data_IF_105956224727
#
_entry.id   IF_105956224727
#
_cell.length_a   1.000
_cell.length_b   1.000
_cell.length_c   1.000
_cell.angle_alpha   90.00
_cell.angle_beta   90.00
_cell.angle_gamma   90.00
#
_symmetry.space_group_name_H-M   'P 1'
#
loop_
_entity.id
_entity.type
_entity.pdbx_description
1 polymer ?
#
# COMPACT_ATOMS: atom_id res chain seq x y z
N UNK A 1 -32.79 -11.40 13.18
CA UNK A 1 -32.02 -11.09 12.29
C UNK A 1 -30.87 -9.95 12.10
N UNK A 2 -30.78 -8.70 12.20
CA UNK A 2 -30.28 -8.03 12.39
C UNK A 2 -28.90 -8.25 12.95
N UNK A 3 -29.24 -7.92 14.46
CA UNK A 3 -28.50 -8.45 15.46
C UNK A 3 -27.26 -9.41 15.26
N UNK A 4 -27.93 -10.38 14.42
CA UNK A 4 -27.47 -11.63 13.83
C UNK A 4 -26.64 -11.03 12.65
N UNK A 5 -26.74 -10.51 11.75
CA UNK A 5 -26.05 -9.94 10.89
C UNK A 5 -25.02 -8.67 11.14
N UNK A 6 -25.22 -8.07 11.73
CA UNK A 6 -24.04 -7.19 13.06
C UNK A 6 -22.60 -7.97 13.50
N UNK A 7 -23.36 -8.77 14.09
CA UNK A 7 -22.50 -10.02 15.18
C UNK A 7 -21.38 -10.80 13.71
N UNK A 8 -22.09 -11.19 12.82
CA UNK A 8 -21.45 -11.69 11.66
C UNK A 8 -20.33 -11.21 10.90
N UNK A 9 -20.84 -9.82 11.08
CA UNK A 9 -20.03 -8.42 10.41
C UNK A 9 -18.51 -8.52 10.97
N UNK A 10 -19.06 -8.12 12.24
CA UNK A 10 -17.77 -8.00 13.74
C UNK A 10 -17.19 -9.55 13.43
N UNK A 11 -17.80 -10.16 13.78
CA UNK A 11 -16.97 -11.75 13.48
C UNK A 11 -15.75 -12.01 12.40
N UNK A 12 -16.40 -11.23 10.99
CA UNK A 12 -14.82 -11.30 9.91
C UNK A 12 -14.41 -10.55 9.80
N UNK A 13 -14.50 -9.16 10.83
CA UNK A 13 -13.21 -8.25 10.83
C UNK A 13 -12.29 -8.50 11.73
N UNK A 14 -12.97 -9.05 13.02
CA UNK A 14 -11.96 -9.55 14.20
C UNK A 14 -11.58 -10.64 13.73
N UNK A 15 -11.84 -12.01 12.98
CA UNK A 15 -11.24 -12.46 12.70
C UNK A 15 -10.03 -12.48 11.50
N UNK A 16 -10.42 -11.54 10.53
CA UNK A 16 -9.71 -10.86 9.73
C UNK A 16 -7.97 -10.51 10.62
N UNK A 17 -8.37 -9.68 11.32
CA UNK A 17 -7.18 -8.60 12.19
C UNK A 17 -6.51 -10.02 13.30
N UNK A 18 -7.53 -11.15 13.91
CA UNK A 18 -6.61 -11.87 14.65
C UNK A 18 -5.81 -13.07 13.64
N UNK A 19 -6.12 -13.53 12.42
CA UNK A 19 -5.52 -13.76 10.98
C UNK A 19 -3.92 -13.09 10.73
N UNK A 20 -4.98 -12.07 10.67
CA UNK A 20 -3.34 -10.96 10.36
C UNK A 20 -2.07 -11.39 11.37
N UNK A 21 -2.11 -10.76 12.65
CA UNK A 21 -1.63 -10.73 13.76
C UNK A 21 -1.07 -12.03 14.21
N UNK A 22 -1.88 -13.56 13.64
CA UNK A 22 -1.38 -14.94 14.08
C UNK A 22 -0.28 -14.84 13.00
N UNK A 23 -0.46 -14.69 11.80
CA UNK A 23 0.46 -15.14 10.40
C UNK A 23 1.56 -13.81 10.96
N UNK A 24 1.57 -12.64 11.20
CA UNK A 24 2.47 -11.83 11.65
C UNK A 24 3.84 -12.32 12.95
N UNK A 25 2.86 -13.16 13.99
CA UNK A 25 3.85 -13.60 15.09
C UNK A 25 3.82 -15.07 14.44
N UNK A 26 3.74 -15.57 14.06
CA UNK A 26 3.83 -16.78 13.52
C UNK A 26 4.82 -16.91 12.53
N UNK A 27 5.33 -15.68 11.86
CA UNK A 27 6.71 -16.06 11.01
C UNK A 27 7.56 -15.27 11.86
N UNK A 28 7.66 -14.40 12.73
CA UNK A 28 8.66 -14.54 14.02
C UNK A 28 8.69 -15.65 14.80
N UNK A 29 8.32 -16.57 14.99
CA UNK A 29 8.65 -17.56 15.59
C UNK A 29 9.40 -18.72 14.97
N UNK A 30 9.24 -19.12 13.09
CA UNK A 30 10.01 -19.55 12.35
C UNK A 30 11.26 -19.74 12.35
N UNK A 31 12.50 -20.50 12.84
CA UNK A 31 13.42 -20.80 12.99
C UNK A 31 14.01 -20.57 11.68
N UNK A 32 15.27 -19.96 11.23
CA UNK A 32 15.85 -19.32 10.15
C UNK A 32 15.69 -20.74 9.30
N UNK A 33 15.19 -20.95 8.14
CA UNK A 33 14.91 -22.32 7.41
C UNK A 33 16.72 -22.03 6.54
N UNK A 34 17.62 -23.30 6.48
CA UNK A 34 18.71 -23.32 5.81
C UNK A 34 17.98 -24.41 4.65
N UNK A 35 17.87 -23.12 3.55
CA UNK A 35 16.79 -23.93 2.52
C UNK A 35 18.53 -23.88 1.00
N UNK A 36 18.98 -25.05 0.48
CA UNK A 36 19.73 -25.09 -0.69
C UNK A 36 19.09 -24.52 -1.49
N UNK A 37 18.37 -24.42 -1.67
CA UNK A 37 17.62 -23.71 -3.04
C UNK A 37 17.51 -21.80 -3.35
N UNK A 38 17.80 -21.24 -3.87
CA UNK A 38 18.52 -19.70 -3.35
C UNK A 38 17.02 -18.67 -3.79
N UNK A 39 16.00 -19.42 -3.00
CA UNK A 39 15.01 -17.80 -2.12
C UNK A 39 15.31 -17.60 -1.00
N UNK A 40 15.25 -16.27 -1.44
CA UNK A 40 15.43 -15.61 0.25
C UNK A 40 14.84 -15.82 1.39
N UNK A 41 15.01 -16.36 2.27
CA UNK A 41 14.73 -16.71 3.30
C UNK A 41 13.81 -15.37 4.14
N UNK A 42 12.38 -15.66 4.37
CA UNK A 42 11.47 -14.53 5.26
C UNK A 42 11.91 -13.63 6.10
N UNK A 43 13.27 -13.82 6.95
CA UNK A 43 14.00 -12.96 7.29
C UNK A 43 15.09 -12.24 6.74
N UNK A 44 15.48 -12.72 6.04
CA UNK A 44 16.61 -12.13 4.63
C UNK A 44 15.96 -10.71 3.96
N UNK A 45 15.10 -10.46 4.14
CA UNK A 45 13.95 -9.26 4.02
C UNK A 45 14.34 -8.21 5.12
N UNK A 46 13.84 -9.09 6.07
CA UNK A 46 14.15 -8.22 7.01
C UNK A 46 15.43 -7.94 8.50
N UNK A 47 16.01 -8.48 7.61
CA UNK A 47 17.61 -8.61 7.84
C UNK A 47 18.20 -7.37 6.87
N UNK A 48 17.64 -7.41 5.25
CA UNK A 48 18.11 -6.75 4.40
C UNK A 48 17.52 -4.76 4.32
N UNK A 49 16.39 -5.15 5.42
CA UNK A 49 16.00 -3.56 6.25
C UNK A 49 16.95 -3.69 7.71
N UNK A 50 17.34 -4.66 8.47
CA UNK A 50 18.50 -4.15 9.59
C UNK A 50 19.66 -4.21 8.68
N UNK A 51 20.35 -4.46 7.59
CA UNK A 51 21.78 -3.94 7.09
C UNK A 51 21.71 -3.09 6.26
N UNK A 52 20.89 -1.95 6.25
CA UNK A 52 20.04 -0.95 5.85
C UNK A 52 21.52 0.53 6.03
N UNK A 53 22.33 0.26 7.03
CA UNK A 53 23.23 0.93 7.65
C UNK A 53 24.58 0.86 6.60
N UNK A 54 24.84 -0.25 5.89
CA UNK A 54 26.10 -0.41 5.21
C UNK A 54 25.52 -0.36 3.39
N UNK A 55 24.26 -0.37 3.11
CA UNK A 55 23.23 -0.35 2.05
C UNK A 55 21.90 0.69 1.40
N UNK A 56 21.60 1.63 2.30
CA UNK A 56 20.64 2.51 2.67
C UNK A 56 20.55 2.47 0.57
N UNK A 57 21.53 3.11 -0.17
CA UNK A 57 21.76 3.35 -0.93
C UNK A 57 21.20 2.04 -2.31
N UNK A 58 21.41 1.03 -1.58
CA UNK A 58 21.27 0.05 -2.73
C UNK A 58 19.66 -0.60 -3.02
N UNK A 59 18.66 -0.14 -2.00
CA UNK A 59 17.39 -0.25 -2.34
C UNK A 59 16.71 0.54 -3.02
N UNK A 60 16.73 1.96 -2.76
CA UNK A 60 16.06 3.06 -3.53
C UNK A 60 16.76 3.46 -4.61
N UNK A 61 18.15 2.94 -5.04
CA UNK A 61 18.85 2.98 -6.58
C UNK A 61 17.62 1.95 -7.73
N UNK A 62 17.93 2.93 -8.50
CA UNK A 62 16.65 2.43 -9.86
C UNK A 62 16.88 0.86 -10.11
N UNK A 63 16.52 -0.15 -10.33
CA UNK A 63 16.67 -1.02 -10.63
C UNK A 63 17.30 -1.48 -12.13
N UNK A 64 17.21 -0.81 -13.12
CA UNK A 64 17.36 -0.66 -14.28
C UNK A 64 19.25 0.57 -14.27
N UNK A 65 20.47 -0.61 -14.87
CA UNK A 65 21.53 0.08 -14.87
C UNK A 65 22.10 1.13 -15.57
N UNK A 66 20.85 1.38 -16.80
CA UNK A 66 20.94 3.20 -17.24
C UNK A 66 20.21 4.05 -16.67
N UNK A 67 19.23 3.69 -16.19
CA UNK A 67 18.10 4.79 -15.77
C UNK A 67 19.09 6.11 -14.64
N UNK A 68 19.15 7.21 -15.53
CA UNK A 68 19.75 8.09 -14.40
C UNK A 68 19.15 8.39 -12.71
N UNK A 69 19.55 8.64 -11.61
CA UNK A 69 19.08 8.42 -10.77
C UNK A 69 18.45 10.09 -10.94
N UNK A 70 18.19 11.11 -11.81
CA UNK A 70 17.58 11.98 -11.69
C UNK A 70 16.15 11.36 -12.42
N UNK A 71 16.13 10.56 -13.17
CA UNK A 71 14.55 10.01 -13.55
C UNK A 71 13.64 9.70 -12.69
N UNK A 72 14.50 9.00 -11.25
CA UNK A 72 13.37 8.51 -10.70
C UNK A 72 12.99 9.45 -9.50
N UNK A 73 13.94 10.34 -8.85
CA UNK A 73 13.55 11.56 -8.20
C UNK A 73 12.43 12.48 -9.17
N UNK A 74 12.72 12.61 -10.68
CA UNK A 74 11.67 13.85 -11.40
C UNK A 74 10.19 12.31 -11.52
N UNK A 75 10.43 11.43 -11.20
CA UNK A 75 9.15 10.45 -11.59
C UNK A 75 8.10 10.57 -10.00
N UNK A 76 9.14 10.48 -9.26
CA UNK A 76 8.35 10.86 -7.44
C UNK A 76 8.20 12.35 -7.24
N UNK A 77 8.71 13.20 -7.67
CA UNK A 77 8.56 14.45 -7.45
C UNK A 77 7.04 15.08 -8.21
N UNK A 78 7.07 14.55 -9.34
CA UNK A 78 5.69 14.64 -9.91
C UNK A 78 4.61 13.34 -9.93
N UNK A 79 4.74 12.43 -9.22
CA UNK A 79 3.59 11.87 -8.31
C UNK A 79 3.24 12.61 -7.40
N UNK A 80 4.25 13.27 -6.71
CA UNK A 80 3.58 14.08 -5.08
C UNK A 80 3.07 15.24 -5.96
N UNK A 81 3.76 16.03 -6.82
CA UNK A 81 2.97 17.26 -7.31
C UNK A 81 1.56 17.03 -8.04
N UNK A 82 1.28 15.79 -8.76
CA UNK A 82 -0.20 15.43 -9.23
C UNK A 82 -1.18 14.88 -8.35
N UNK A 83 -0.71 13.85 -7.67
CA UNK A 83 -1.34 13.27 -6.16
C UNK A 83 -2.11 14.27 -5.37
N UNK A 84 -1.46 15.24 -4.42
CA UNK A 84 -1.30 16.05 -3.82
C UNK A 84 -2.29 17.39 -4.61
N UNK A 85 -1.85 17.58 -6.42
CA UNK A 85 -2.80 18.49 -6.67
C UNK A 85 -4.48 18.05 -6.58
N UNK A 86 -4.59 16.57 -7.34
CA UNK A 86 -5.51 15.88 -7.26
C UNK A 86 -6.61 16.11 -5.89
N UNK A 87 -5.64 15.39 -4.94
CA UNK A 87 -6.59 15.40 -3.94
C UNK A 87 -6.83 16.91 -3.01
N UNK A 88 -5.74 17.88 -3.30
CA UNK A 88 -6.61 19.59 -3.01
C UNK A 88 -7.54 19.57 -4.07
N UNK A 89 -7.50 19.45 -4.80
CA UNK A 89 -8.69 19.70 -5.60
C UNK A 89 -9.68 19.24 -5.67
N UNK A 90 -9.82 18.01 -4.93
CA UNK A 90 -11.17 17.14 -4.27
C UNK A 90 -11.80 17.99 -3.24
N UNK A 91 -10.65 18.09 -2.17
CA UNK A 91 -10.96 18.96 -0.51
C UNK A 91 -11.11 20.43 -1.36
N UNK A 92 -11.17 20.52 -2.10
CA UNK A 92 -11.63 22.06 -2.37
C UNK A 92 -12.66 22.52 -2.99
N UNK A 93 -13.50 20.85 -3.55
CA UNK A 93 -14.64 20.55 -3.97
C UNK A 93 -15.51 20.45 -2.92
N UNK A 94 -15.56 19.23 -2.52
CA UNK A 94 -16.43 18.37 -1.29
C UNK A 94 -15.67 19.12 0.30
N UNK A 95 -15.12 19.95 0.54
CA UNK A 95 -14.44 19.87 1.89
C UNK A 95 -13.41 19.20 2.08
N UNK A 96 -13.03 18.85 3.75
CA UNK A 96 -12.18 17.92 4.52
C UNK A 96 -13.24 16.52 4.38
N UNK A 97 -14.54 16.56 4.21
CA UNK A 97 -15.79 15.77 4.75
C UNK A 97 -15.86 14.54 3.31
N UNK A 98 -14.71 14.74 2.64
CA UNK A 98 -14.34 13.57 1.41
C UNK A 98 -13.60 12.97 1.95
N UNK A 99 -12.90 13.27 2.80
CA UNK A 99 -11.87 12.45 4.14
C UNK A 99 -12.52 10.99 4.49
N UNK A 100 -13.56 10.87 4.62
CA UNK A 100 -14.40 9.61 4.79
C UNK A 100 -14.38 8.15 4.17
N UNK A 101 -13.83 8.87 2.80
CA UNK A 101 -13.87 7.63 1.93
C UNK A 101 -12.35 7.36 1.75
N UNK A 102 -12.53 5.76 1.60
CA UNK A 102 -11.08 4.70 1.72
C UNK A 102 -10.21 5.36 0.71
N UNK A 103 -10.15 5.71 -0.62
CA UNK A 103 -9.76 6.08 -1.97
C UNK A 103 -8.58 7.66 -1.19
N UNK A 104 -9.46 8.38 -0.68
CA UNK A 104 -8.95 9.47 -0.07
C UNK A 104 -7.74 9.05 1.43
N UNK A 105 -8.09 8.35 1.91
CA UNK A 105 -6.64 7.89 2.91
C UNK A 105 -5.73 6.45 2.18
N UNK A 106 -6.29 6.26 1.32
CA UNK A 106 -5.07 5.77 -0.19
C UNK A 106 -4.32 6.91 -0.47
N UNK A 107 -4.62 7.77 -1.14
CA UNK A 107 -4.27 8.73 -1.37
C UNK A 107 -3.36 9.55 -0.79
N UNK A 108 -3.74 9.50 0.56
CA UNK A 108 -2.90 10.46 1.19
C UNK A 108 -1.55 9.48 1.65
N UNK A 109 -1.88 8.76 1.69
CA UNK A 109 -0.84 7.64 2.17
C UNK A 109 0.25 7.20 1.13
N UNK A 110 -0.23 7.08 -0.07
CA UNK A 110 0.86 7.42 -1.30
C UNK A 110 1.22 9.05 -1.83
N UNK A 111 1.13 9.42 -1.15
CA UNK A 111 1.37 11.28 -0.73
C UNK A 111 2.65 11.20 0.02
N UNK A 112 2.16 10.54 1.22
CA UNK A 112 3.26 9.66 2.21
C UNK A 112 4.48 9.22 1.79
N UNK A 113 4.20 8.21 0.93
CA UNK A 113 5.20 7.22 0.51
C UNK A 113 6.13 8.51 -0.18
N UNK A 114 5.48 8.83 -1.13
CA UNK A 114 6.18 9.21 -2.21
C UNK A 114 7.33 10.40 -1.91
N UNK A 115 6.96 11.36 -0.73
CA UNK A 115 7.08 12.95 -0.10
C UNK A 115 8.37 12.16 0.98
N UNK A 116 8.46 10.99 1.68
CA UNK A 116 9.40 9.96 2.58
C UNK A 116 10.48 9.68 1.74
N UNK A 117 10.09 8.97 0.82
CA UNK A 117 11.32 8.19 -0.33
C UNK A 117 11.69 9.29 -1.25
N UNK A 118 11.27 10.48 -1.53
CA UNK A 118 12.15 11.48 -2.10
C UNK A 118 13.14 11.46 -0.88
N UNK A 119 12.60 12.36 0.23
CA UNK A 119 13.90 13.01 1.69
C UNK A 119 14.50 11.86 2.00
N UNK A 120 14.08 10.91 1.88
CA UNK A 120 15.42 9.80 2.30
C UNK A 120 17.06 9.61 1.32
N UNK A 121 16.17 9.96 0.09
CA UNK A 121 17.01 9.49 -0.94
C UNK A 121 17.87 11.01 -0.94
N UNK A 122 17.49 12.22 -1.06
CA UNK A 122 18.38 13.29 -0.59
C UNK A 122 19.10 13.11 0.53
N UNK A 123 18.53 12.91 1.84
CA UNK A 123 19.11 12.50 2.89
C UNK A 123 20.22 11.67 2.87
N UNK A 124 20.32 10.90 2.19
CA UNK A 124 21.50 9.40 2.15
C UNK A 124 21.99 10.25 1.36
N UNK A 125 22.30 11.12 0.04
CA UNK A 125 22.94 11.12 -0.76
C UNK A 125 23.92 12.52 -0.17
N UNK A 126 23.19 13.78 0.76
CA UNK A 126 23.95 14.38 1.76
C UNK A 126 24.86 14.17 2.61
N UNK A 127 24.32 12.47 3.76
CA UNK A 127 25.11 11.60 4.55
C UNK A 127 26.41 10.75 3.68
N UNK A 128 26.29 10.82 3.03
CA UNK A 128 27.37 10.36 2.53
C UNK A 128 28.49 11.29 1.63
N UNK A 129 27.97 12.54 1.25
CA UNK A 129 29.11 13.36 0.93
C UNK A 129 29.41 14.38 2.54
N UNK A 130 29.07 14.09 3.38
CA UNK A 130 29.03 14.78 4.81
C UNK A 130 30.08 13.53 5.39
N UNK A 131 29.76 12.12 5.59
CA UNK A 131 30.57 11.78 6.38
C UNK A 131 31.47 10.32 5.71
N UNK A 132 32.67 10.88 5.98
CA UNK A 132 33.92 9.75 5.65
C UNK A 132 34.10 9.11 6.90
N UNK A 133 33.53 9.25 7.83
CA UNK A 133 33.83 8.36 8.81
C UNK A 133 33.24 8.91 10.23
N UNK A 134 32.30 7.64 11.05
CA UNK A 134 31.32 7.75 12.02
C UNK A 134 30.27 7.93 11.72
N UNK A 135 29.21 7.56 11.21
CA UNK A 135 27.89 7.55 12.14
C UNK A 135 27.00 5.83 12.66
N UNK A 136 27.07 5.69 13.62
CA UNK A 136 25.77 4.75 14.24
C UNK A 136 24.50 4.58 14.49
N UNK A 137 24.33 5.96 15.03
CA UNK A 137 23.13 6.74 15.43
C UNK A 137 22.08 7.19 14.16
N UNK A 138 22.58 7.73 13.09
CA UNK A 138 22.14 7.92 11.88
C UNK A 138 21.55 6.76 11.13
N UNK A 139 22.53 5.74 11.30
CA UNK A 139 22.15 4.17 10.72
C UNK A 139 20.34 3.91 10.97
N UNK A 140 20.19 3.95 12.51
CA UNK A 140 19.53 3.16 12.97
C UNK A 140 17.93 3.93 13.04
N UNK A 141 18.20 5.04 12.28
CA UNK A 141 16.97 5.78 12.70
C UNK A 141 16.43 5.93 10.69
N UNK A 142 17.66 5.64 9.48
CA UNK A 142 17.38 5.36 8.50
C UNK A 142 16.69 3.73 8.31
N UNK A 143 17.29 3.03 9.32
CA UNK A 143 16.37 1.99 8.78
C UNK A 143 15.42 1.56 9.55
N UNK A 144 15.21 2.31 10.59
CA UNK A 144 14.12 2.55 11.07
C UNK A 144 12.58 2.66 9.87
N UNK A 145 13.27 4.14 9.26
CA UNK A 145 12.33 4.51 8.29
C UNK A 145 12.07 3.56 7.23
N UNK A 146 13.41 3.29 6.96
CA UNK A 146 13.18 2.27 5.36
C UNK A 146 12.27 0.77 5.51
N UNK A 147 12.23 0.60 7.10
CA UNK A 147 11.19 -0.52 7.49
C UNK A 147 9.97 0.04 7.30
N UNK A 148 9.45 1.28 7.85
CA UNK A 148 7.95 1.73 7.41
C UNK A 148 7.81 2.19 6.35
N UNK A 149 8.48 2.63 5.44
CA UNK A 149 8.28 2.68 3.88
C UNK A 149 8.30 1.02 3.14
N UNK A 150 8.58 0.56 3.89
CA UNK A 150 8.58 -0.73 3.20
C UNK A 150 7.01 -1.28 3.40
N UNK A 151 6.77 -1.59 4.62
CA UNK A 151 5.01 -1.44 5.19
C UNK A 151 4.02 -0.88 4.44
N UNK A 152 4.42 0.37 4.16
CA UNK A 152 3.42 1.76 3.22
C UNK A 152 3.47 0.96 2.27
N UNK A 153 4.40 0.83 1.35
CA UNK A 153 4.79 -0.06 -0.08
C UNK A 153 3.96 -1.40 -0.41
N UNK A 154 3.52 -1.75 0.57
CA UNK A 154 3.21 -3.19 0.90
C UNK A 154 1.37 -2.95 1.14
N UNK A 155 1.05 -1.99 1.84
CA UNK A 155 0.06 -1.60 2.23
C UNK A 155 -0.71 -0.81 0.75
N UNK A 156 -0.12 0.10 0.21
CA UNK A 156 -0.59 0.93 -1.11
C UNK A 156 -1.16 -0.09 -2.24
N UNK A 157 0.01 -1.12 -2.65
CA UNK A 157 -0.05 -2.00 -3.50
C UNK A 157 -1.15 -2.94 -3.62
N UNK A 158 -1.59 -3.44 -2.61
CA UNK A 158 -3.32 -3.60 -2.20
C UNK A 158 -4.38 -2.80 -2.62
N UNK A 159 -3.93 -1.81 -1.57
CA UNK A 159 -5.18 -0.29 -1.84
C UNK A 159 -5.59 -0.25 -3.01
N UNK A 160 -4.27 0.25 -3.78
CA UNK A 160 -4.40 0.75 -5.07
C UNK A 160 -5.21 -0.15 -5.68
N UNK A 161 -4.70 -1.41 -5.87
CA UNK A 161 -5.72 -2.05 -6.72
C UNK A 161 -7.42 -2.28 -6.46
N UNK A 162 -7.46 -2.49 -5.12
CA UNK A 162 -8.74 -2.76 -4.47
C UNK A 162 -9.54 -1.42 -4.56
N UNK A 163 -8.82 -0.36 -4.59
CA UNK A 163 -9.55 1.14 -4.87
C UNK A 163 -10.44 1.03 -6.34
N UNK A 164 -9.50 0.87 -7.43
CA UNK A 164 -9.95 0.89 -8.63
C UNK A 164 -10.51 -0.41 -9.17
N UNK A 165 -10.36 -1.50 -8.84
CA UNK A 165 -11.15 -2.28 -8.85
C UNK A 165 -12.77 -2.30 -8.21
N UNK A 166 -12.48 -1.99 -7.09
CA UNK A 166 -14.15 -1.66 -6.17
C UNK A 166 -14.46 -0.21 -7.34
N UNK A 167 -14.42 0.65 -7.71
CA UNK A 167 -14.28 1.98 -8.73
C UNK A 167 -15.09 1.34 -10.01
N UNK A 168 -13.63 0.99 -10.82
CA UNK A 168 -14.71 0.86 -12.21
C UNK A 168 -15.20 -0.25 -12.42
N UNK A 169 -15.26 -1.73 -11.68
CA UNK A 169 -15.73 -2.89 -11.68
C UNK A 169 -17.18 -2.70 -10.95
N UNK A 170 -17.24 -2.51 -9.72
CA UNK A 170 -18.68 -2.39 -8.76
C UNK A 170 -19.45 -1.12 -8.58
N UNK A 171 -18.67 0.10 -8.45
CA UNK A 171 -19.23 1.25 -8.17
C UNK A 171 -19.81 1.65 -9.30
N UNK A 172 -18.74 2.12 -10.55
CA UNK A 172 -19.44 2.45 -11.72
C UNK A 172 -20.82 1.66 -12.60
N UNK A 173 -20.35 0.23 -12.21
CA UNK A 173 -21.50 -0.43 -13.16
C UNK A 173 -22.68 -0.50 -12.74
N UNK A 174 -22.95 -0.46 -11.35
CA UNK A 174 -23.91 -1.18 -10.26
C UNK A 174 -24.22 -0.13 -9.26
N UNK A 175 -23.45 1.36 -9.02
CA UNK A 175 -24.09 1.93 -7.85
C UNK A 175 -24.07 3.40 -8.77
N UNK A 176 -24.08 3.18 -9.90
CA UNK A 176 -24.14 4.97 -10.45
C UNK A 176 -25.83 5.35 -10.33
N UNK A 177 -26.00 6.39 -9.30
CA UNK A 177 -26.98 6.62 -9.43
C UNK A 177 -27.09 8.11 -9.95
N UNK A 178 -28.47 9.05 -9.56
CA UNK A 178 -28.39 10.62 -10.26
C UNK A 178 -27.63 11.68 -9.67
N UNK A 179 -27.01 10.78 -8.52
CA UNK A 179 -26.18 11.78 -7.62
C UNK A 179 -24.77 11.92 -7.76
N UNK A 180 -24.16 10.83 -8.32
CA UNK A 180 -22.73 10.59 -8.72
C UNK A 180 -22.31 10.98 -10.32
N UNK A 181 -21.89 12.29 -10.68
CA UNK A 181 -21.41 12.43 -11.84
C UNK A 181 -19.98 11.62 -11.91
N UNK A 182 -19.47 11.41 -12.79
CA UNK A 182 -17.93 10.74 -13.37
C UNK A 182 -17.71 11.91 -13.89
N UNK A 183 -17.13 12.42 -12.91
CA UNK A 183 -16.45 13.88 -12.78
C UNK A 183 -15.14 13.22 -13.25
N UNK A 184 -13.95 14.17 -14.25
CA UNK A 184 -12.68 13.76 -14.76
C UNK A 184 -11.57 13.67 -13.38
N UNK A 185 -11.51 14.26 -12.42
CA UNK A 185 -10.64 14.35 -11.25
C UNK A 185 -11.14 12.95 -10.32
N UNK A 186 -12.75 12.41 -10.52
CA UNK A 186 -12.63 11.29 -9.44
C UNK A 186 -12.16 10.09 -10.28
N UNK A 187 -12.32 10.22 -12.06
CA UNK A 187 -11.41 8.99 -13.03
C UNK A 187 -9.55 9.42 -12.56
N UNK A 188 -9.05 10.55 -12.42
CA UNK A 188 -7.74 10.64 -12.24
C UNK A 188 -7.35 10.36 -10.95
N UNK A 189 -8.48 10.47 -9.46
CA UNK A 189 -8.12 9.67 -8.41
C UNK A 189 -7.97 8.43 -8.83
N UNK A 190 -9.04 7.27 -9.18
CA UNK A 190 -8.54 5.98 -9.37
C UNK A 190 -7.80 5.69 -10.49
N UNK A 191 -7.22 5.93 -11.03
CA UNK A 191 -6.56 5.97 -12.11
C UNK A 191 -4.64 6.33 -11.84
N UNK A 192 -4.70 7.53 -11.94
CA UNK A 192 -2.86 8.22 -11.01
C UNK A 192 -2.61 7.23 -9.83
N UNK A 193 -3.38 6.89 -9.11
CA UNK A 193 -2.74 6.09 -7.85
C UNK A 193 -1.98 4.99 -8.51
N UNK A 194 -2.71 3.86 -9.21
CA UNK A 194 -2.38 2.96 -9.94
C UNK A 194 -0.98 3.26 -10.87
N UNK A 195 -1.18 4.40 -11.60
CA UNK A 195 -0.85 4.31 -12.70
C UNK A 195 0.88 4.99 -12.09
N UNK A 196 0.74 5.69 -11.17
CA UNK A 196 2.27 6.56 -10.09
C UNK A 196 2.76 5.45 -9.48
N UNK A 197 1.96 4.44 -8.76
CA UNK A 197 2.57 3.47 -7.87
C UNK A 197 3.10 2.08 -8.96
N UNK A 198 3.17 1.99 -9.78
CA UNK A 198 3.55 0.86 -11.35
C UNK A 198 4.51 1.57 -11.45
N UNK A 199 4.59 2.99 -12.01
CA UNK A 199 5.87 3.10 -12.51
C UNK A 199 7.15 3.36 -11.52
N UNK A 200 6.82 3.68 -10.10
CA UNK A 200 7.56 3.34 -9.32
C UNK A 200 8.19 2.06 -8.97
N UNK A 201 7.00 1.32 -9.23
CA UNK A 201 7.32 -0.22 -9.11
C UNK A 201 7.91 -0.46 -9.98
N UNK A 202 7.77 -0.33 -11.22
CA UNK A 202 8.76 -0.61 -12.34
C UNK A 202 10.23 -0.15 -11.87
N UNK A 203 10.59 0.82 -11.60
CA UNK A 203 11.15 2.13 -11.44
C UNK A 203 12.71 1.53 -10.23
N UNK A 204 11.63 0.67 -9.28
CA UNK A 204 12.52 1.04 -7.92
C UNK A 204 12.75 -0.87 -7.49
N UNK A 205 13.68 -1.15 -6.88
CA UNK A 205 14.73 -2.40 -6.91
C UNK A 205 13.46 -3.33 -5.62
N UNK A 206 12.52 -2.70 -4.62
CA UNK A 206 11.75 -2.99 -3.78
C UNK A 206 10.94 -4.73 -4.28
N UNK A 207 11.30 -5.23 -3.72
CA UNK A 207 10.91 -7.10 -3.39
C UNK A 207 9.29 -6.45 -2.93
N UNK A 208 8.25 -7.14 -3.41
CA UNK A 208 6.96 -7.42 -2.84
C UNK A 208 6.83 -8.79 -2.38
N UNK A 209 7.12 -8.58 -0.90
CA UNK A 209 6.33 -10.03 -0.76
C UNK A 209 5.11 -10.61 -0.39
N UNK A 210 4.64 -11.91 -0.25
CA UNK A 210 2.99 -12.15 -0.57
C UNK A 210 2.74 -12.23 1.22
N UNK A 211 3.44 -12.95 1.97
CA UNK A 211 3.35 -12.96 3.21
C UNK A 211 2.44 -11.91 4.18
N UNK A 212 3.20 -10.28 3.27
CA UNK A 212 2.99 -9.27 4.33
C UNK A 212 1.83 -8.36 3.77
N UNK A 213 0.84 -9.25 3.01
CA UNK A 213 -0.68 -9.17 2.93
C UNK A 213 -1.23 -8.44 3.91
N UNK A 214 -0.60 -8.73 5.35
CA UNK A 214 -1.46 -8.59 6.41
C UNK A 214 -1.60 -6.81 6.94
N UNK A 215 -0.09 -6.41 6.60
CA UNK A 215 -0.37 -4.90 6.54
C UNK A 215 -1.07 -4.11 5.71
N UNK A 216 -1.78 -4.91 4.39
CA UNK A 216 -3.22 -4.21 3.78
C UNK A 216 -4.19 -4.78 4.21
N UNK A 217 -4.59 -5.51 5.18
CA UNK A 217 -5.52 -5.83 5.84
C UNK A 217 -6.08 -5.83 6.78
N UNK A 218 -5.05 -5.05 7.56
CA UNK A 218 -4.71 -4.51 8.93
C UNK A 218 -5.54 -2.73 8.63
N UNK A 219 -4.65 -2.40 7.76
CA UNK A 219 -4.91 -0.93 7.21
C UNK A 219 -6.45 -0.86 6.73
N UNK A 220 -7.42 -1.99 6.13
CA UNK A 220 -8.67 -2.20 5.70
C UNK A 220 -9.36 -2.02 7.17
N UNK A 221 -9.05 -3.12 8.00
CA UNK A 221 -9.76 -2.82 8.98
C UNK A 221 -9.61 -2.19 9.60
N UNK A 222 -8.80 -1.21 10.23
CA UNK A 222 -8.55 0.01 10.89
C UNK A 222 -9.73 1.11 9.91
N UNK A 223 -9.62 1.02 8.84
CA UNK A 223 -10.71 1.73 8.51
C UNK A 223 -12.10 1.59 8.81
N UNK A 224 -12.67 0.02 8.46
CA UNK A 224 -13.91 -0.16 8.71
C UNK A 224 -14.16 0.15 10.05
N UNK A 225 -13.19 -0.14 11.07
CA UNK A 225 -12.98 0.14 12.58
C UNK A 225 -13.78 1.75 12.61
N UNK A 226 -13.00 2.85 11.91
CA UNK A 226 -13.17 4.05 11.98
C UNK A 226 -14.25 4.48 11.82
N UNK A 227 -14.58 3.54 10.96
CA UNK A 227 -16.15 4.17 9.89
C UNK A 227 -17.30 3.70 10.84
N UNK A 228 -17.01 2.52 11.68
CA UNK A 228 -18.13 2.76 12.89
C UNK A 228 -18.04 3.47 13.47
N UNK A 229 -17.20 3.76 14.16
CA UNK A 229 -16.74 4.89 15.17
C UNK A 229 -17.52 5.91 15.03
N UNK A 230 -16.97 6.63 13.55
CA UNK A 230 -18.03 7.95 12.87
C UNK A 230 -19.53 7.86 13.12
N UNK A 231 -19.96 6.54 12.43
CA UNK A 231 -21.54 5.87 12.37
C UNK A 231 -21.99 6.01 13.69
N UNK A 232 -21.18 5.98 14.90
CA UNK A 232 -21.54 5.68 16.38
C UNK A 232 -21.74 7.26 16.86
N UNK A 233 -20.69 8.24 16.19
CA UNK A 233 -20.66 9.74 16.84
C UNK A 233 -21.62 10.50 16.05
N UNK A 234 -22.70 9.88 15.07
CA UNK A 234 -23.67 10.71 14.83
C UNK A 234 -23.27 10.80 13.15
N UNK A 235 -22.50 10.11 12.28
CA UNK A 235 -22.59 10.04 11.01
C UNK A 235 -23.91 9.07 10.72
N UNK A 236 -25.00 9.45 9.93
CA UNK A 236 -26.10 9.04 9.57
C UNK A 236 -26.36 8.21 7.98
N UNK A 237 -25.12 8.42 7.19
CA UNK A 237 -24.94 7.94 6.29
C UNK A 237 -23.41 6.88 6.17
N UNK A 238 -23.36 6.11 5.30
CA UNK A 238 -22.68 5.20 5.06
C UNK A 238 -21.85 5.64 3.33
N UNK A 239 -20.32 5.76 3.70
CA UNK A 239 -19.42 5.90 2.81
C UNK A 239 -19.96 5.38 1.37
N UNK A 240 -19.67 3.57 1.77
CA UNK A 240 -20.24 2.25 0.51
C UNK A 240 -20.93 1.90 1.30
N UNK A 241 -22.42 1.48 0.56
CA UNK A 241 -23.49 0.09 0.75
C UNK A 241 -23.19 -0.61 1.51
N UNK A 242 -22.17 -1.35 1.24
CA UNK A 242 -21.55 -2.56 1.68
C UNK A 242 -20.95 -2.38 3.20
N UNK A 243 -20.47 -1.50 3.60
CA UNK A 243 -20.15 -0.90 4.72
C UNK A 243 -21.32 -1.02 5.94
N UNK A 244 -22.27 -0.64 5.55
CA UNK A 244 -23.74 -1.14 6.24
C UNK A 244 -23.84 -2.34 7.09
N UNK A 245 -23.56 -2.58 8.04
CA UNK A 245 -23.93 -3.82 8.75
C UNK A 245 -25.04 -4.30 8.69
N UNK A 246 -26.37 -3.44 8.98
CA UNK A 246 -27.31 -3.25 8.94
C UNK A 246 -28.12 -3.62 7.47
N UNK A 247 -27.66 -4.03 6.35
CA UNK A 247 -28.22 -3.94 5.24
C UNK A 247 -28.37 -5.40 4.74
N UNK A 248 -29.37 -5.79 4.43
CA UNK A 248 -29.87 -7.08 3.63
C UNK A 248 -28.43 -7.65 2.84
N UNK A 249 -27.77 -8.87 3.45
CA UNK A 249 -26.49 -9.99 3.33
C UNK A 249 -25.23 -8.98 3.11
N UNK A 250 -25.26 -8.45 4.65
CA UNK A 250 -24.07 -7.52 4.83
C UNK A 250 -22.77 -8.41 5.13
N UNK A 251 -23.55 -9.68 5.53
CA UNK A 251 -21.68 -10.97 6.40
C UNK A 251 -21.12 -11.10 4.52
N UNK A 252 -22.64 -10.96 3.46
CA UNK A 252 -21.60 -11.58 2.55
C UNK A 252 -20.60 -10.69 1.52
N UNK A 253 -21.32 -9.47 1.49
CA UNK A 253 -20.61 -8.33 1.18
C UNK A 253 -19.44 -8.51 2.14
N UNK A 254 -19.16 -7.85 3.23
CA UNK A 254 -18.01 -8.44 4.00
C UNK A 254 -17.00 -9.75 4.09
N UNK A 255 -17.82 -10.90 3.54
CA UNK A 255 -16.94 -11.65 2.83
C UNK A 255 -16.17 -11.72 1.75
N UNK A 256 -17.40 -11.11 0.55
CA UNK A 256 -16.40 -11.15 -0.51
C UNK A 256 -15.53 -10.09 -0.89
N UNK A 257 -15.85 -8.90 0.00
CA UNK A 257 -14.85 -7.76 0.10
C UNK A 257 -13.29 -8.60 0.88
N UNK A 258 -13.48 -9.19 1.75
CA UNK A 258 -12.37 -10.20 2.25
C UNK A 258 -11.64 -10.89 1.23
N UNK A 259 -12.06 -11.64 0.55
CA UNK A 259 -11.62 -12.59 -0.62
C UNK A 259 -11.12 -11.67 -2.28
N UNK A 260 -11.64 -10.43 -1.91
CA UNK A 260 -11.52 -9.51 -3.09
C UNK A 260 -9.79 -8.62 -2.56
N UNK A 261 -9.97 -8.74 -1.40
CA UNK A 261 -8.43 -8.16 -0.67
C UNK A 261 -7.30 -8.97 -1.09
N UNK A 262 -8.03 -10.60 -0.91
CA UNK A 262 -6.56 -11.29 -1.41
C UNK A 262 -6.63 -11.67 -2.85
N UNK A 263 -7.67 -11.24 -4.12
CA UNK A 263 -7.48 -11.49 -5.32
C UNK A 263 -6.62 -10.23 -6.21
N UNK A 264 -7.38 -8.98 -5.08
CA UNK A 264 -6.25 -7.48 -5.51
C UNK A 264 -4.86 -7.60 -4.81
N UNK A 265 -4.53 -8.25 -3.86
CA UNK A 265 -2.79 -8.56 -3.64
C UNK A 265 -2.22 -9.42 -4.36
N UNK A 266 -2.84 -10.86 -4.89
CA UNK A 266 -2.56 -11.33 -5.43
C UNK A 266 -2.14 -10.95 -7.37
N UNK A 267 -2.96 -9.87 -7.49
CA UNK A 267 -2.59 -9.59 -8.74
C UNK A 267 -1.44 -8.54 -8.78
N UNK A 268 -1.38 -7.88 -7.68
CA UNK A 268 -0.62 -6.80 -7.21
C UNK A 268 1.06 -7.42 -7.20
N UNK A 269 0.82 -8.41 -6.51
CA UNK A 269 2.02 -9.83 -6.41
C UNK A 269 2.74 -10.00 -7.44
N UNK A 270 1.85 -10.57 -8.41
CA UNK A 270 2.13 -11.31 -9.77
C UNK A 270 2.74 -10.34 -10.62
N UNK A 271 2.15 -9.21 -10.99
CA UNK A 271 3.01 -7.72 -11.40
C UNK A 271 4.39 -7.65 -10.16
N UNK A 272 4.57 -7.98 -9.59
CA UNK A 272 6.12 -7.67 -8.88
C UNK A 272 6.89 -9.06 -9.10
N UNK A 273 6.02 -10.23 -9.06
CA UNK A 273 7.21 -11.47 -9.20
C UNK A 273 7.69 -11.41 -10.77
N UNK A 274 6.96 -10.83 -12.07
CA UNK A 274 7.01 -11.68 -13.21
C UNK A 274 8.10 -10.47 -13.65
N UNK A 275 8.32 -8.97 -12.64
CA UNK A 275 9.67 -8.32 -12.92
C UNK A 275 10.82 -8.72 -12.67
N UNK A 276 10.90 -10.19 -11.39
CA UNK A 276 12.24 -10.80 -10.89
C UNK A 276 12.43 -11.82 -12.12
N UNK A 277 11.57 -12.15 -12.70
CA UNK A 277 11.81 -13.00 -13.76
C UNK A 277 13.12 -12.43 -15.27
N UNK A 278 12.79 -11.43 -15.08
CA UNK A 278 13.02 -10.91 -16.28
C UNK A 278 14.73 -10.12 -16.56
N UNK A 279 15.08 -9.64 -15.05
CA UNK A 279 15.81 -9.12 -14.94
C UNK A 279 17.00 -10.58 -14.58
N UNK A 280 16.70 -11.92 -14.34
CA UNK A 280 17.83 -12.69 -14.42
C UNK A 280 18.10 -13.22 -15.94
N UNK A 281 17.09 -12.94 -17.06
CA UNK A 281 17.44 -13.36 -18.34
C UNK A 281 18.32 -12.35 -18.94
N UNK A 282 18.15 -10.95 -18.58
CA UNK A 282 19.33 -10.13 -19.29
C UNK A 282 20.85 -10.29 -18.53
N UNK A 283 21.13 -10.82 -17.66
CA UNK A 283 22.34 -10.87 -16.92
C UNK A 283 22.79 -12.06 -16.86
N UNK A 284 22.31 -12.96 -17.65
CA UNK A 284 23.14 -14.57 -17.82
C UNK A 284 23.82 -14.59 -19.08
N UNK A 285 23.68 -13.18 -20.15
CA UNK A 285 24.13 -13.49 -21.39
C UNK A 285 25.29 -11.54 -21.48
N UNK A 286 25.66 -11.48 -20.78
CA UNK A 286 27.58 -11.02 -20.51
C UNK A 286 28.35 -11.81 -19.87
#
# INVERSE_FOLDING_TARGET
MAALSDALCLAIVAGAIAASLWAMLSSRRRPPATSPSGGSPPYAVDAAAASIGSGASGMWRSRWSGVRPAWLLASRAAAVVALAGVLLWDAMTYDLTIMVYYTEWTFMLEIVYFVIDESIVRLSDSLMEINHGADQKGGAGLNQLGRFMQIVYQVLGGAVVLTDVVFWALIVPFMYSSHFSLNAVMGCIHSFNLVFLLIETTLNSLEFPWFRMTYFVLWTCSYVIIQWVVHVCGLTWWPYPFLNPAAPWAPLWYFCIAVLHLACYTVYWAIGEMRCTKGVTTNSGQ
#
